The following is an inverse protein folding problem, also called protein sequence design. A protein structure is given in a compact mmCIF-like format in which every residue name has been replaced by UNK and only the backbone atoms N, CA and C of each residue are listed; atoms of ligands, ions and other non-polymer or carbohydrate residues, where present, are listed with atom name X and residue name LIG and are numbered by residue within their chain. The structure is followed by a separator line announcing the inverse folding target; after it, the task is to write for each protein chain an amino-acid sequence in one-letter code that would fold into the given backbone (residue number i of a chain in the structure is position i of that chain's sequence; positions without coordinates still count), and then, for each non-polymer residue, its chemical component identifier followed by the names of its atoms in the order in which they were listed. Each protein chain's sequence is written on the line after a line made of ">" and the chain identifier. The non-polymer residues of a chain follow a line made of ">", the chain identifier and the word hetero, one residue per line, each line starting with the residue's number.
data_IF_159415166467
#
_entry.id   IF_159415166467
#
_cell.length_a   1.000
_cell.length_b   1.000
_cell.length_c   1.000
_cell.angle_alpha   90.00
_cell.angle_beta   90.00
_cell.angle_gamma   90.00
#
_symmetry.space_group_name_H-M   'P 1'
#
loop_
_entity.id
_entity.type
_entity.pdbx_description
1 polymer ?
#
# COMPACT_ATOMS: atom_id res chain seq x y z
N UNK A 1 -44.41 53.15 27.62
CA UNK A 1 -45.53 52.63 28.33
C UNK A 1 -45.84 51.10 28.75
N UNK A 2 -45.41 50.29 29.43
CA UNK A 2 -46.26 48.72 29.52
C UNK A 2 -45.69 47.50 28.48
N UNK A 3 -45.28 46.42 28.86
CA UNK A 3 -45.07 45.64 29.88
C UNK A 3 -44.01 44.45 30.00
N UNK A 4 -43.15 44.10 30.73
CA UNK A 4 -41.99 43.36 30.83
C UNK A 4 -42.65 42.10 31.11
N UNK A 5 -42.80 40.86 30.47
CA UNK A 5 -43.36 39.70 30.53
C UNK A 5 -42.06 38.93 31.20
N UNK A 6 -42.26 38.14 32.34
CA UNK A 6 -41.16 37.53 33.42
C UNK A 6 -40.68 36.11 33.00
N UNK A 7 -39.21 35.74 32.65
CA UNK A 7 -39.04 34.49 32.55
C UNK A 7 -39.13 33.36 33.89
N UNK A 8 -39.41 32.28 33.37
CA UNK A 8 -39.52 30.92 33.96
C UNK A 8 -38.65 29.95 33.62
N UNK A 9 -37.55 30.11 34.42
CA UNK A 9 -36.31 28.70 34.21
C UNK A 9 -37.48 27.63 34.94
N UNK A 10 -37.37 26.31 34.02
CA UNK A 10 -37.72 24.85 34.75
C UNK A 10 -37.03 24.07 34.26
N UNK A 11 -35.83 24.22 35.48
CA UNK A 11 -35.29 22.86 36.23
C UNK A 11 -34.59 21.86 35.14
N UNK A 12 -34.02 22.02 35.45
CA UNK A 12 -32.61 20.65 35.41
C UNK A 12 -33.23 19.71 36.08
N UNK A 13 -33.07 18.43 35.51
CA UNK A 13 -33.26 17.06 36.31
C UNK A 13 -32.50 16.37 35.20
N UNK A 14 -31.59 15.51 36.16
CA UNK A 14 -30.59 14.66 35.01
C UNK A 14 -31.28 13.74 35.27
N UNK A 15 -31.28 13.23 33.75
CA UNK A 15 -31.68 11.29 34.38
C UNK A 15 -30.51 10.82 34.26
N UNK A 16 -30.15 10.24 35.10
CA UNK A 16 -29.63 9.27 35.58
C UNK A 16 -29.76 7.38 34.68
N UNK A 17 -29.17 6.42 34.44
CA UNK A 17 -29.64 5.53 34.03
C UNK A 17 -30.24 5.18 32.04
N UNK A 18 -29.30 4.57 31.69
CA UNK A 18 -29.79 4.26 30.24
C UNK A 18 -28.81 2.69 30.30
N UNK A 19 -29.43 1.80 29.72
CA UNK A 19 -28.84 1.00 30.43
C UNK A 19 -27.42 0.04 29.92
N UNK A 20 -26.49 -0.35 30.36
CA UNK A 20 -25.13 -0.96 29.96
C UNK A 20 -25.77 -2.34 29.21
N UNK A 21 -26.54 -2.44 27.87
CA UNK A 21 -26.73 -3.14 26.88
C UNK A 21 -26.54 -2.60 26.19
N UNK A 22 -25.51 -1.88 24.83
CA UNK A 22 -25.58 -1.58 23.55
C UNK A 22 -23.91 -1.69 23.12
N UNK A 23 -23.37 -3.01 23.54
CA UNK A 23 -21.70 -3.28 23.17
C UNK A 23 -21.91 -4.52 22.00
N UNK A 24 -22.92 -4.47 21.15
CA UNK A 24 -23.01 -6.05 20.54
C UNK A 24 -23.48 -5.79 19.15
N UNK A 25 -22.54 -4.78 18.46
CA UNK A 25 -22.90 -5.14 17.18
C UNK A 25 -21.28 -4.15 16.95
N UNK A 26 -20.15 -4.97 16.75
CA UNK A 26 -18.71 -4.73 16.12
C UNK A 26 -19.23 -5.57 14.53
N UNK A 27 -19.69 -5.15 13.59
CA UNK A 27 -20.46 -5.17 12.68
C UNK A 27 -18.90 -5.85 11.62
N UNK A 28 -19.44 -6.68 11.12
CA UNK A 28 -18.53 -8.05 10.65
C UNK A 28 -17.88 -7.33 9.19
N UNK A 29 -17.94 -5.85 8.94
CA UNK A 29 -17.48 -4.86 7.77
C UNK A 29 -15.70 -4.84 8.36
N UNK A 30 -15.33 -6.17 9.24
CA UNK A 30 -13.43 -5.55 8.81
C UNK A 30 -13.70 -6.11 7.46
N UNK A 31 -13.24 -4.48 6.85
CA UNK A 31 -12.50 -4.69 5.32
C UNK A 31 -12.75 -6.01 4.39
N UNK A 32 -13.38 -6.00 3.37
CA UNK A 32 -12.94 -7.43 2.71
C UNK A 32 -11.52 -7.09 2.30
N UNK A 33 -10.57 -7.70 2.72
CA UNK A 33 -9.24 -8.09 2.45
C UNK A 33 -9.78 -9.26 1.48
N UNK A 34 -9.77 -9.38 0.23
CA UNK A 34 -9.90 -10.41 -0.69
C UNK A 34 -8.70 -10.89 -0.63
N UNK A 35 -8.83 -11.98 0.03
CA UNK A 35 -7.98 -13.29 -0.01
C UNK A 35 -7.32 -13.22 -1.31
N UNK A 36 -5.84 -13.01 -1.45
CA UNK A 36 -5.12 -13.23 -2.69
C UNK A 36 -5.34 -14.38 -2.87
N UNK A 37 -5.62 -14.89 -3.98
CA UNK A 37 -6.05 -16.24 -4.13
C UNK A 37 -4.78 -17.03 -4.05
N UNK A 38 -4.71 -18.63 -3.83
CA UNK A 38 -3.75 -19.72 -4.20
C UNK A 38 -2.69 -19.39 -5.17
N UNK A 39 -3.32 -19.11 -6.61
CA UNK A 39 -3.19 -19.48 -7.27
C UNK A 39 -2.15 -18.04 -7.71
N UNK A 40 -3.17 -16.80 -7.34
CA UNK A 40 -2.35 -15.55 -7.32
C UNK A 40 -0.87 -15.49 -6.47
N UNK A 41 -1.31 -16.14 -5.37
CA UNK A 41 0.26 -16.23 -4.56
C UNK A 41 1.23 -17.04 -5.50
N UNK A 42 0.85 -17.99 -6.04
CA UNK A 42 2.22 -18.73 -6.24
C UNK A 42 2.20 -17.99 -7.96
N UNK A 43 2.01 -17.66 -8.72
CA UNK A 43 1.73 -16.66 -9.98
C UNK A 43 3.14 -15.29 -9.44
N UNK A 44 2.74 -14.78 -8.64
CA UNK A 44 3.85 -13.51 -8.00
C UNK A 44 5.02 -14.39 -7.23
N UNK A 45 5.10 -15.57 -6.74
CA UNK A 45 6.35 -16.23 -6.18
C UNK A 45 6.90 -16.65 -7.02
N UNK A 46 6.54 -16.82 -8.10
CA UNK A 46 7.35 -17.29 -9.89
C UNK A 46 7.88 -16.06 -10.16
N UNK A 47 7.21 -14.81 -10.23
CA UNK A 47 7.44 -13.87 -11.13
C UNK A 47 8.60 -13.29 -9.96
N UNK A 48 8.77 -13.39 -8.93
CA UNK A 48 9.75 -12.54 -7.89
C UNK A 48 10.74 -13.76 -7.59
N UNK A 49 10.75 -15.02 -7.66
CA UNK A 49 11.64 -15.99 -8.08
C UNK A 49 12.67 -15.73 -8.87
N UNK A 50 11.95 -15.97 -10.60
CA UNK A 50 12.18 -15.35 -11.62
C UNK A 50 13.58 -13.90 -11.43
N UNK A 51 13.10 -13.06 -11.24
CA UNK A 51 13.55 -11.69 -10.74
C UNK A 51 15.02 -11.67 -9.86
N UNK A 52 14.83 -12.78 -8.52
CA UNK A 52 16.07 -12.87 -7.87
C UNK A 52 16.72 -13.70 -8.25
N UNK A 53 16.45 -15.27 -8.77
CA UNK A 53 17.55 -15.82 -10.13
C UNK A 53 18.11 -14.74 -11.02
N UNK A 54 17.49 -13.81 -11.83
CA UNK A 54 18.11 -13.08 -12.88
C UNK A 54 19.22 -12.19 -12.30
N UNK A 55 18.39 -11.17 -11.16
CA UNK A 55 19.49 -10.68 -10.49
C UNK A 55 20.64 -10.89 -9.96
N UNK A 56 20.61 -12.48 -9.26
CA UNK A 56 21.70 -13.29 -8.78
C UNK A 56 22.50 -13.58 -9.73
N UNK A 57 22.36 -13.80 -11.46
CA UNK A 57 22.84 -14.40 -12.15
C UNK A 57 23.76 -12.59 -12.95
N UNK A 58 23.48 -11.75 -12.61
CA UNK A 58 23.90 -10.61 -13.28
C UNK A 58 23.02 -9.44 -14.54
N UNK A 59 22.21 -10.61 -14.84
CA UNK A 59 21.41 -10.56 -16.09
C UNK A 59 20.19 -9.50 -16.04
N UNK A 60 20.34 -8.21 -16.02
CA UNK A 60 19.98 -7.29 -15.64
C UNK A 60 18.68 -6.91 -16.35
N UNK A 61 18.54 -7.65 -18.07
CA UNK A 61 17.80 -7.74 -19.29
C UNK A 61 16.54 -8.93 -18.84
N UNK A 62 17.04 -9.41 -18.15
CA UNK A 62 15.85 -11.04 -17.86
C UNK A 62 15.24 -10.11 -16.34
N UNK A 63 15.88 -9.76 -15.40
CA UNK A 63 15.47 -9.42 -14.01
C UNK A 63 14.44 -8.06 -14.74
N UNK A 64 14.45 -7.19 -15.38
CA UNK A 64 13.48 -6.25 -16.11
C UNK A 64 12.16 -6.86 -17.03
N UNK A 65 12.51 -8.12 -16.84
CA UNK A 65 10.88 -8.48 -17.38
C UNK A 65 10.00 -9.11 -16.37
N UNK A 66 10.05 -8.71 -15.09
CA UNK A 66 9.12 -8.83 -14.30
C UNK A 66 8.87 -7.32 -14.15
N UNK A 67 9.08 -6.52 -14.98
CA UNK A 67 8.41 -5.21 -14.77
C UNK A 67 7.07 -5.02 -15.63
N UNK A 68 6.35 -4.26 -16.11
CA UNK A 68 5.55 -3.72 -17.18
C UNK A 68 5.93 -2.87 -17.85
N UNK A 69 6.20 -3.93 -18.93
CA UNK A 69 7.45 -3.16 -20.24
C UNK A 69 6.06 -1.71 -20.71
N UNK A 70 6.08 -0.67 -19.86
CA UNK A 70 5.49 0.89 -20.10
C UNK A 70 5.84 1.93 -20.05
N UNK A 71 4.96 3.00 -20.93
CA UNK A 71 6.13 4.46 -20.97
C UNK A 71 5.49 5.08 -19.16
N UNK A 72 5.02 4.47 -18.58
CA UNK A 72 4.27 4.89 -17.65
C UNK A 72 4.64 4.16 -16.47
N UNK A 73 5.83 3.42 -16.94
CA UNK A 73 6.43 2.81 -15.48
C UNK A 73 7.40 3.84 -14.98
N UNK A 74 7.19 3.69 -13.17
CA UNK A 74 7.53 5.11 -13.05
C UNK A 74 8.89 3.89 -11.77
N UNK A 75 9.96 4.37 -11.77
CA UNK A 75 10.95 3.77 -10.37
C UNK A 75 11.63 5.14 -9.90
N UNK A 76 11.13 4.72 -8.21
CA UNK A 76 11.63 5.79 -7.51
C UNK A 76 12.69 5.25 -6.86
N UNK A 77 14.06 6.56 -6.56
CA UNK A 77 15.00 5.92 -5.66
C UNK A 77 15.38 7.09 -5.13
N UNK A 78 16.73 7.22 -4.58
CA UNK A 78 17.55 8.44 -4.03
C UNK A 78 17.72 9.32 -5.19
N UNK A 79 18.32 9.40 -6.12
CA UNK A 79 18.31 10.49 -7.37
C UNK A 79 17.16 10.99 -7.60
N UNK A 80 15.43 10.47 -7.59
CA UNK A 80 14.45 10.94 -7.97
C UNK A 80 14.02 9.69 -8.50
N UNK A 81 12.85 10.38 -9.63
CA UNK A 81 12.09 9.03 -10.15
C UNK A 81 12.61 9.29 -11.48
N UNK A 82 12.74 7.87 -12.22
CA UNK A 82 12.96 7.48 -13.69
C UNK A 82 11.52 7.03 -14.79
N UNK A 83 11.09 7.40 -15.31
CA UNK A 83 10.16 6.79 -16.70
C UNK A 83 10.05 6.21 -17.38
N UNK A 84 9.58 5.12 -17.40
CA UNK A 84 9.42 4.06 -18.79
C UNK A 84 10.36 3.17 -18.20
N UNK A 85 9.78 1.79 -18.96
CA UNK A 85 10.69 0.35 -18.80
C UNK A 85 11.77 0.89 -19.40
N UNK A 86 12.30 1.17 -20.47
CA UNK A 86 13.55 1.69 -21.70
C UNK A 86 14.18 2.49 -20.56
N UNK A 87 14.33 3.27 -20.00
CA UNK A 87 15.16 4.21 -19.59
C UNK A 87 15.35 3.69 -17.84
N UNK A 88 14.50 2.94 -17.39
CA UNK A 88 14.73 2.05 -16.17
C UNK A 88 15.68 1.35 -16.32
N UNK A 89 15.64 0.62 -17.59
CA UNK A 89 16.24 0.09 -17.66
C UNK A 89 18.38 -0.19 -17.96
N UNK A 90 18.25 0.88 -18.96
CA UNK A 90 19.42 1.91 -18.97
C UNK A 90 20.08 2.04 -17.47
N UNK A 91 19.43 2.59 -16.17
CA UNK A 91 19.73 3.44 -15.58
C UNK A 91 20.39 1.71 -14.63
N UNK A 92 19.61 0.51 -14.59
CA UNK A 92 19.81 -0.60 -13.95
C UNK A 92 21.41 -0.92 -14.56
N UNK A 93 21.73 -0.78 -15.49
CA UNK A 93 22.71 -1.32 -16.57
C UNK A 93 24.13 -0.42 -16.21
N UNK A 94 23.75 0.97 -16.01
CA UNK A 94 24.82 2.12 -15.58
C UNK A 94 25.22 1.68 -14.34
N UNK A 95 24.61 1.64 -13.05
CA UNK A 95 24.43 1.36 -12.18
C UNK A 95 24.73 -0.26 -11.28
N UNK A 96 24.69 -0.97 -12.20
CA UNK A 96 25.43 -1.47 -11.89
C UNK A 96 26.53 -2.57 -13.05
N UNK A 97 27.17 -2.23 -13.38
CA UNK A 97 27.82 -2.90 -14.48
C UNK A 97 28.46 -4.39 -14.28
N UNK A 98 28.40 -5.14 -12.77
CA UNK A 98 28.24 -6.37 -12.93
C UNK A 98 28.44 -7.16 -11.32
N UNK A 99 28.20 -8.29 -11.50
CA UNK A 99 27.36 -9.04 -10.13
C UNK A 99 28.01 -8.33 -8.52
N UNK A 100 29.26 -7.91 -9.03
CA UNK A 100 29.86 -7.48 -7.10
C UNK A 100 29.41 -6.03 -7.05
N UNK A 101 28.93 -5.25 -7.41
CA UNK A 101 28.42 -4.37 -7.13
C UNK A 101 26.71 -4.59 -7.31
N UNK A 102 25.88 -5.58 -7.65
CA UNK A 102 24.54 -5.83 -7.68
C UNK A 102 24.22 -6.59 -6.43
N UNK A 103 25.62 -7.45 -5.60
CA UNK A 103 25.16 -8.66 -4.53
C UNK A 103 24.92 -9.46 -4.97
N UNK A 104 24.38 -10.29 -3.71
CA UNK A 104 23.15 -11.22 -3.63
C UNK A 104 22.01 -11.20 -3.04
N UNK A 105 20.70 -11.52 -3.41
CA UNK A 105 19.33 -11.74 -3.33
C UNK A 105 19.32 -13.39 -2.23
N UNK A 106 18.97 -13.24 -1.28
CA UNK A 106 18.40 -14.44 -0.82
C UNK A 106 16.93 -14.94 -0.44
#
# INVERSE_FOLDING_TARGET
>A
MKTIKKTNMKKLLIFLFVPLASFSQVSDDIIAINSISLTDSLDIMKVMKFQENAWNSGDINSFMQGYIKSDELVFSGKSGPVYGWNETRKRYLKKYPDTQTMGKLK
#
